data_IF_279421480944
#
_entry.id   IF_279421480944
#
_cell.length_a   1.000
_cell.length_b   1.000
_cell.length_c   1.000
_cell.angle_alpha   90.00
_cell.angle_beta   90.00
_cell.angle_gamma   90.00
#
_symmetry.space_group_name_H-M   'P 1'
#
loop_
_entity.id
_entity.type
_entity.pdbx_description
1 polymer ?
#
# COMPACT_ATOMS: atom_id res chain seq x y z
N UNK A 1 -17.02 17.18 18.59
CA UNK A 1 -17.51 16.42 17.74
C UNK A 1 -17.06 17.32 15.95
N UNK A 2 -15.83 17.36 15.91
CA UNK A 2 -15.09 17.67 14.44
C UNK A 2 -13.34 17.51 14.73
N UNK A 3 -12.93 15.87 14.39
CA UNK A 3 -11.92 15.61 14.19
C UNK A 3 -11.42 16.10 12.68
N UNK A 4 -11.09 17.32 12.35
CA UNK A 4 -10.53 17.47 11.39
C UNK A 4 -8.83 17.33 11.43
N UNK A 5 -8.45 16.35 11.22
CA UNK A 5 -7.38 15.58 11.20
C UNK A 5 -6.78 16.53 10.28
N UNK A 6 -5.09 17.12 11.20
CA UNK A 6 -4.73 18.39 10.54
C UNK A 6 -4.36 17.68 8.61
N UNK A 7 -4.67 18.02 8.28
CA UNK A 7 -3.67 18.05 6.65
C UNK A 7 -2.41 18.08 7.12
N UNK A 8 -1.35 18.33 7.82
CA UNK A 8 -0.38 18.33 7.60
C UNK A 8 0.03 17.05 8.50
N UNK A 9 -0.59 16.28 9.52
CA UNK A 9 -0.82 14.74 10.04
C UNK A 9 -0.50 14.15 8.62
N UNK A 10 -1.28 14.20 8.18
CA UNK A 10 -1.81 13.30 7.20
C UNK A 10 -0.47 13.57 6.12
N UNK A 11 -0.07 14.75 5.61
CA UNK A 11 1.29 14.66 4.78
C UNK A 11 2.27 14.07 5.72
N UNK A 12 2.49 14.22 6.67
CA UNK A 12 3.56 14.08 7.32
C UNK A 12 3.85 12.50 7.59
N UNK A 13 2.60 12.02 7.73
CA UNK A 13 2.61 10.37 7.85
C UNK A 13 2.58 9.81 6.39
N UNK A 14 2.02 10.51 5.25
CA UNK A 14 2.67 9.94 3.68
C UNK A 14 3.87 10.38 3.59
N UNK A 15 4.57 11.28 4.12
CA UNK A 15 6.08 11.12 3.70
C UNK A 15 6.74 10.35 4.38
N UNK A 16 6.53 9.98 5.95
CA UNK A 16 7.34 8.91 6.34
C UNK A 16 7.16 7.67 6.31
N UNK A 17 5.81 7.49 5.80
CA UNK A 17 5.33 6.00 4.90
C UNK A 17 6.64 6.04 4.10
N UNK A 18 6.01 6.73 3.03
CA UNK A 18 7.40 6.87 1.41
C UNK A 18 8.48 6.97 1.87
N UNK A 19 9.25 7.19 2.96
CA UNK A 19 10.58 7.23 3.31
C UNK A 19 11.17 5.82 3.69
N UNK A 20 9.89 5.43 4.77
CA UNK A 20 10.44 4.02 5.01
C UNK A 20 10.21 3.20 4.11
N UNK A 21 8.98 3.20 2.85
CA UNK A 21 9.05 2.68 1.88
C UNK A 21 10.45 2.53 0.97
N UNK A 22 10.98 3.49 0.56
CA UNK A 22 12.17 3.63 0.04
C UNK A 22 13.10 2.71 1.31
N UNK A 23 13.03 3.15 2.09
CA UNK A 23 14.24 2.56 3.26
C UNK A 23 14.35 0.92 3.22
N UNK A 24 13.04 0.46 2.99
CA UNK A 24 13.40 -1.06 2.63
C UNK A 24 13.36 -1.78 1.95
N UNK A 25 12.18 -1.39 0.62
CA UNK A 25 12.56 -2.07 -0.71
C UNK A 25 13.17 -1.66 -1.74
N UNK A 26 14.12 -0.37 -1.30
CA UNK A 26 15.32 -0.17 -2.13
C UNK A 26 16.59 -1.47 -1.98
N UNK A 27 16.73 -1.63 -0.81
CA UNK A 27 17.71 -2.50 -0.86
C UNK A 27 16.97 -4.28 -0.88
N UNK A 28 15.88 -4.31 -0.29
CA UNK A 28 15.42 -5.57 -1.23
C UNK A 28 15.61 -5.83 -2.46
N UNK A 29 15.04 -4.68 -3.53
CA UNK A 29 14.82 -4.58 -4.83
C UNK A 29 16.56 -4.56 -5.36
N UNK A 30 17.41 -4.33 -4.71
CA UNK A 30 18.66 -3.68 -4.97
C UNK A 30 19.60 -5.29 -4.92
N UNK A 31 19.31 -5.81 -3.56
CA UNK A 31 19.62 -7.54 -3.64
C UNK A 31 19.26 -8.56 -4.63
N UNK A 32 18.05 -8.60 -4.80
CA UNK A 32 17.20 -9.40 -5.48
C UNK A 32 17.40 -8.52 -7.25
N UNK A 33 17.88 -7.74 -7.69
CA UNK A 33 17.90 -7.57 -9.00
C UNK A 33 19.48 -7.11 -9.31
N UNK A 34 20.28 -7.45 -8.13
CA UNK A 34 22.00 -7.05 -8.62
C UNK A 34 22.21 -5.61 -9.35
N UNK A 35 21.21 -4.79 -8.98
CA UNK A 35 21.72 -3.53 -9.52
C UNK A 35 21.70 -2.51 -8.70
N UNK A 36 22.05 -1.04 -9.13
CA UNK A 36 22.19 0.30 -8.60
C UNK A 36 21.46 0.62 -7.76
N UNK A 37 21.56 0.62 -6.26
CA UNK A 37 20.16 0.96 -5.19
C UNK A 37 19.46 2.56 -6.04
N UNK A 38 19.98 3.37 -6.07
CA UNK A 38 19.77 4.96 -7.11
C UNK A 38 18.30 4.56 -7.79
N UNK A 39 18.45 3.44 -8.70
CA UNK A 39 17.47 3.00 -9.48
C UNK A 39 16.41 2.53 -9.00
N UNK A 40 16.99 1.62 -8.24
CA UNK A 40 16.11 0.36 -7.17
C UNK A 40 15.11 1.75 -6.61
N UNK A 41 15.25 2.32 -5.89
CA UNK A 41 14.79 3.65 -5.43
C UNK A 41 13.38 4.07 -6.17
N UNK A 42 13.90 4.59 -7.04
CA UNK A 42 12.95 5.26 -7.98
C UNK A 42 11.88 4.35 -8.74
N UNK A 43 12.46 3.13 -8.40
CA UNK A 43 11.06 1.57 -9.13
C UNK A 43 10.51 1.51 -8.04
N UNK A 44 10.97 1.57 -6.77
CA UNK A 44 10.59 1.19 -5.60
C UNK A 44 9.45 2.37 -5.43
N UNK A 45 9.48 3.70 -5.64
CA UNK A 45 8.56 4.47 -5.11
C UNK A 45 7.34 4.85 -6.34
N UNK A 46 7.76 4.16 -7.54
CA UNK A 46 6.77 4.42 -8.82
C UNK A 46 5.79 2.96 -8.49
N UNK A 47 6.40 2.43 -8.08
CA UNK A 47 6.17 0.78 -7.94
C UNK A 47 4.88 1.08 -6.59
N UNK A 48 5.18 1.47 -5.78
CA UNK A 48 4.60 1.94 -4.52
C UNK A 48 3.22 2.89 -4.71
N UNK A 49 3.40 3.75 -5.32
CA UNK A 49 2.85 4.97 -5.98
C UNK A 49 1.71 4.37 -7.01
N UNK A 50 1.94 3.46 -7.81
CA UNK A 50 1.14 2.69 -8.65
C UNK A 50 0.09 1.68 -8.30
N UNK A 51 0.78 1.31 -6.95
CA UNK A 51 0.10 0.20 -6.38
C UNK A 51 -1.18 0.73 -5.46
N UNK A 52 -0.66 2.49 -4.89
CA UNK A 52 -1.48 2.79 -4.05
C UNK A 52 -2.75 3.43 -5.12
N UNK A 53 -2.42 4.02 -6.21
CA UNK A 53 -3.21 4.55 -7.22
C UNK A 53 -4.25 3.31 -7.36
N UNK A 54 -3.87 2.23 -7.38
CA UNK A 54 -4.41 1.17 -7.81
C UNK A 54 -5.64 0.63 -6.76
N UNK A 55 -4.92 0.52 -5.42
CA UNK A 55 -6.09 0.29 -4.35
C UNK A 55 -7.11 1.71 -4.66
N UNK A 56 -6.97 2.81 -4.26
CA UNK A 56 -7.65 3.83 -4.07
C UNK A 56 -8.46 3.57 -5.78
N UNK A 57 -7.82 3.49 -6.82
CA UNK A 57 -8.70 3.22 -8.13
C UNK A 57 -9.67 2.51 -7.75
N UNK A 58 -9.58 1.24 -7.28
CA UNK A 58 -10.32 -0.16 -7.45
C UNK A 58 -11.24 -0.46 -6.38
N UNK A 59 -10.50 0.05 -4.93
CA UNK A 59 -11.80 0.67 -4.17
C UNK A 59 -12.89 1.53 -3.95
N UNK A 60 -12.46 2.75 -4.74
CA UNK A 60 -13.74 3.36 -4.84
C UNK A 60 -14.48 2.92 -6.01
N UNK A 61 -14.26 2.34 -7.46
CA UNK A 61 -14.57 1.82 -8.22
C UNK A 61 -15.11 0.51 -7.84
N UNK A 62 -15.49 -0.11 -6.78
CA UNK A 62 -16.15 -1.21 -6.22
C UNK A 62 -17.14 -0.86 -5.60
N UNK A 63 -16.50 0.19 -4.81
CA UNK A 63 -17.41 0.93 -3.60
C UNK A 63 -18.82 1.80 -4.46
N UNK A 64 -18.53 2.39 -5.47
CA UNK A 64 -19.19 2.96 -6.85
C UNK A 64 -20.49 1.67 -7.18
N UNK A 65 -19.57 0.29 -8.14
CA UNK A 65 -19.97 -0.24 -8.13
C UNK A 65 -21.51 -0.98 -7.73
N UNK A 66 -20.95 -0.77 -6.29
CA UNK A 66 -21.60 -1.47 -4.82
C UNK A 66 -22.93 -1.15 -4.13
N UNK A 67 -22.36 0.28 -4.33
CA UNK A 67 -23.92 1.38 -4.24
C UNK A 67 -24.52 1.37 -5.68
N UNK A 68 -24.22 1.04 -7.11
CA UNK A 68 -25.00 1.34 -7.76
C UNK A 68 -25.81 0.02 -8.27
N UNK A 69 -25.57 -1.27 -7.95
CA UNK A 69 -25.94 -2.63 -7.71
C UNK A 69 -27.27 -2.87 -6.64
N UNK A 70 -26.81 -2.43 -5.76
CA UNK A 70 -27.46 -2.01 -4.29
C UNK A 70 -27.06 -3.66 -3.94
N UNK A 71 -26.15 -4.02 -3.97
CA UNK A 71 -25.18 -4.99 -3.47
C UNK A 71 -25.55 -4.76 -2.01
N UNK A 72 -25.86 -5.86 -1.00
CA UNK A 72 -25.29 -6.27 0.56
C UNK A 72 -24.18 -6.57 0.31
N UNK A 73 -23.16 -5.84 1.29
CA UNK A 73 -21.54 -6.58 1.55
C UNK A 73 -22.42 -7.64 2.64
N UNK A 74 -21.78 -9.26 1.61
CA UNK A 74 -21.80 -10.13 1.75
C UNK A 74 -20.18 -10.66 2.10
N UNK A 75 -20.34 -12.17 2.43
CA UNK A 75 -18.76 -12.82 2.50
C UNK A 75 -18.20 -12.82 1.05
N UNK A 76 -18.94 -13.49 0.32
CA UNK A 76 -18.96 -13.34 -1.45
C UNK A 76 -18.41 -12.38 -1.84
N UNK A 77 -19.32 -11.05 -2.16
CA UNK A 77 -18.75 -9.80 -2.58
C UNK A 77 -17.46 -9.68 -1.87
N UNK A 78 -17.10 -10.12 -0.69
CA UNK A 78 -15.60 -9.58 -0.41
C UNK A 78 -14.78 -9.96 -1.14
N UNK A 79 -15.19 -11.74 -1.39
CA UNK A 79 -13.79 -12.92 -1.67
C UNK A 79 -13.82 -12.87 -3.40
N UNK A 80 -15.04 -11.82 -4.12
CA UNK A 80 -15.12 -11.57 -5.86
C UNK A 80 -14.57 -10.42 -5.82
N UNK A 81 -14.30 -9.58 -4.65
CA UNK A 81 -13.54 -7.89 -4.43
C UNK A 81 -12.14 -8.44 -4.55
N UNK A 82 -11.64 -9.59 -3.84
CA UNK A 82 -10.63 -9.61 -3.31
C UNK A 82 -9.81 -10.60 -4.90
N UNK A 83 -10.53 -11.41 -4.83
CA UNK A 83 -9.74 -11.81 -6.38
C UNK A 83 -9.55 -11.22 -7.29
N UNK A 84 -10.48 -10.01 -7.71
CA UNK A 84 -10.61 -8.90 -8.77
C UNK A 84 -9.73 -7.94 -8.59
N UNK A 85 -9.32 -8.07 -7.26
CA UNK A 85 -8.54 -6.76 -6.75
C UNK A 85 -7.41 -7.23 -6.94
N UNK A 86 -6.88 -8.37 -6.19
CA UNK A 86 -5.44 -9.05 -6.06
C UNK A 86 -5.41 -9.85 -7.81
N UNK A 87 -5.89 -9.89 -8.45
CA UNK A 87 -5.87 -10.73 -10.03
C UNK A 87 -5.71 -9.64 -10.93
N UNK A 88 -6.50 -8.07 -11.09
CA UNK A 88 -6.32 -7.04 -11.22
C UNK A 88 -5.07 -6.35 -10.92
N UNK A 89 -4.39 -6.08 -10.05
CA UNK A 89 -3.39 -5.99 -9.56
C UNK A 89 -2.09 -6.39 -10.31
N UNK A 90 -1.89 -8.13 -10.01
CA UNK A 90 -1.10 -8.89 -10.69
C UNK A 90 -1.10 -8.79 -12.18
N UNK A 91 -2.37 -8.59 -12.72
CA UNK A 91 -2.09 -8.35 -14.41
C UNK A 91 -1.74 -7.05 -14.52
N UNK A 92 -1.48 -6.00 -14.45
CA UNK A 92 -0.83 -4.73 -14.03
C UNK A 92 0.65 -4.61 -13.81
N UNK A 93 0.60 -5.13 -12.70
CA UNK A 93 2.15 -4.74 -12.08
C UNK A 93 2.99 -5.87 -12.32
N UNK A 94 2.39 -6.95 -12.69
CA UNK A 94 3.94 -7.84 -12.82
C UNK A 94 3.93 -7.42 -14.35
N UNK A 95 3.56 -7.25 -15.71
CA UNK A 95 3.71 -6.97 -16.68
C UNK A 95 4.79 -5.40 -17.19
N UNK A 96 4.00 -4.68 -16.12
CA UNK A 96 4.78 -3.17 -15.70
C UNK A 96 6.84 -3.52 -15.08
N UNK A 97 6.61 -4.47 -14.16
CA UNK A 97 7.73 -5.22 -13.45
C UNK A 97 8.57 -5.70 -14.43
N UNK A 98 8.00 -6.65 -15.00
CA UNK A 98 8.52 -7.51 -16.13
C UNK A 98 9.56 -6.79 -17.06
N UNK A 99 8.47 -5.89 -17.89
CA UNK A 99 8.96 -4.52 -18.32
C UNK A 99 10.04 -4.24 -17.94
N UNK A 100 10.25 -3.24 -17.49
CA UNK A 100 10.96 -2.15 -16.44
C UNK A 100 12.14 -2.65 -16.03
N UNK A 101 12.38 -4.14 -15.40
CA UNK A 101 13.62 -4.69 -14.84
C UNK A 101 13.76 -5.83 -15.63
N UNK A 102 12.95 -5.76 -17.33
CA UNK A 102 13.48 -7.27 -18.34
C UNK A 102 13.62 -8.50 -17.69
N UNK A 103 13.46 -8.39 -16.80
CA UNK A 103 12.97 -9.81 -15.72
C UNK A 103 12.26 -10.86 -16.75
N UNK A 104 11.92 -11.88 -16.18
CA UNK A 104 10.69 -12.96 -16.38
C UNK A 104 9.41 -12.41 -15.64
N UNK A 105 8.78 -12.62 -16.42
CA UNK A 105 6.66 -12.66 -15.84
C UNK A 105 7.18 -13.73 -14.41
N UNK A 106 7.87 -14.81 -14.16
CA UNK A 106 7.66 -15.48 -13.20
C UNK A 106 8.85 -14.95 -11.88
N UNK A 107 9.81 -14.29 -12.53
CA UNK A 107 10.55 -13.28 -11.26
C UNK A 107 9.88 -12.25 -11.09
N UNK A 108 8.96 -11.44 -12.01
CA UNK A 108 8.00 -10.28 -11.66
C UNK A 108 7.00 -10.26 -10.62
N UNK A 109 6.25 -11.65 -11.01
CA UNK A 109 5.29 -12.40 -10.04
C UNK A 109 5.73 -12.68 -8.70
N UNK A 110 7.08 -12.97 -8.78
CA UNK A 110 7.76 -13.53 -7.11
C UNK A 110 7.66 -12.21 -6.48
N UNK A 111 8.57 -11.22 -6.81
CA UNK A 111 8.86 -10.05 -6.74
C UNK A 111 8.02 -9.00 -6.18
N UNK A 112 6.23 -9.50 -7.08
CA UNK A 112 5.25 -8.66 -6.60
C UNK A 112 4.80 -9.45 -5.31
N UNK A 113 4.70 -10.15 -5.36
CA UNK A 113 4.40 -10.92 -4.13
C UNK A 113 5.29 -11.16 -2.55
N UNK A 114 6.50 -11.10 -3.19
CA UNK A 114 7.44 -10.95 -1.92
C UNK A 114 7.65 -9.42 -1.00
N UNK A 115 7.81 -8.08 -2.43
CA UNK A 115 7.31 -6.81 -2.06
C UNK A 115 5.59 -6.70 -1.33
N UNK A 116 4.80 -7.28 -1.70
CA UNK A 116 3.14 -7.32 -0.63
C UNK A 116 3.50 -7.75 0.36
N UNK A 117 4.02 -9.26 0.35
CA UNK A 117 4.32 -10.00 2.07
C UNK A 117 4.89 -9.16 2.96
N UNK A 118 6.04 -8.30 2.11
CA UNK A 118 6.89 -7.52 3.39
C UNK A 118 5.78 -5.87 3.89
N UNK A 119 5.09 -5.60 2.80
CA UNK A 119 4.43 -4.44 2.99
C UNK A 119 3.53 -4.46 3.82
N UNK A 120 3.05 -5.98 3.90
CA UNK A 120 1.72 -6.01 4.63
C UNK A 120 2.04 -5.57 6.58
N UNK A 121 2.77 -6.58 7.04
CA UNK A 121 3.19 -6.26 8.22
C UNK A 121 3.69 -5.11 8.24
N UNK A 122 4.36 -4.64 7.18
CA UNK A 122 4.86 -2.97 7.93
C UNK A 122 3.71 -2.05 7.63
N UNK A 123 2.63 -2.35 6.99
CA UNK A 123 1.79 -1.47 6.57
C UNK A 123 0.96 -1.16 8.49
N UNK A 124 0.56 -2.94 8.80
CA UNK A 124 -0.33 -3.20 10.06
C UNK A 124 0.89 -2.35 11.46
N UNK A 125 2.24 -2.48 11.09
CA UNK A 125 3.05 -1.73 12.24
C UNK A 125 2.87 -0.90 12.26
N UNK A 126 3.06 -0.01 10.94
CA UNK A 126 2.59 1.51 10.69
C UNK A 126 1.19 2.10 11.52
N UNK A 127 0.40 1.39 11.14
CA UNK A 127 -1.06 1.63 12.13
C UNK A 127 -1.05 1.30 13.25
N UNK A 128 -0.19 0.39 13.74
CA UNK A 128 0.22 0.15 15.46
C UNK A 128 0.73 0.82 16.06
N UNK A 129 1.95 1.17 15.18
CA UNK A 129 2.47 2.78 16.16
C UNK A 129 1.62 3.93 15.75
N UNK A 130 0.68 4.44 14.85
CA UNK A 130 0.19 5.60 14.61
C UNK A 130 -1.19 5.24 15.81
N UNK A 131 -1.74 4.60 16.02
CA UNK A 131 -2.79 3.87 16.97
C UNK A 131 -2.21 4.21 18.28
N UNK A 132 -1.18 3.55 18.68
CA UNK A 132 -0.38 3.54 20.16
C UNK A 132 0.04 5.22 20.01
N UNK A 133 0.60 5.69 18.95
CA UNK A 133 0.49 7.24 19.54
C UNK A 133 -0.92 8.20 19.49
N UNK A 134 -1.25 8.11 19.17
CA UNK A 134 -2.87 8.63 19.09
C UNK A 134 -3.70 8.09 20.41
N UNK A 135 -3.59 6.98 20.82
CA UNK A 135 -4.20 6.39 22.43
C UNK A 135 -3.52 7.60 23.32
N UNK A 136 -1.93 7.85 22.99
CA UNK A 136 -1.15 8.68 24.58
C UNK A 136 -1.49 9.69 24.63
N UNK A 137 -1.50 10.16 22.73
CA UNK A 137 -1.96 11.73 23.12
C UNK A 137 -3.64 12.37 23.52
N UNK A 138 -4.88 11.31 23.21
CA UNK A 138 -5.94 11.30 23.96
C UNK A 138 -6.16 11.45 25.22
N UNK A 139 -5.27 10.29 25.62
CA UNK A 139 -4.80 10.17 26.81
C UNK A 139 -4.65 11.11 27.90
N UNK A 140 -3.48 11.80 27.44
CA UNK A 140 -3.33 13.03 28.20
C UNK A 140 -4.35 14.45 28.10
N UNK A 141 -4.88 14.62 26.84
CA UNK A 141 -6.01 15.37 27.07
C UNK A 141 -7.16 15.35 27.96
N UNK A 142 -7.39 14.37 28.46
CA UNK A 142 -8.06 13.59 29.51
C UNK A 142 -7.55 13.84 31.03
N UNK A 143 -6.17 14.51 31.03
CA UNK A 143 -5.90 14.74 32.58
C UNK A 143 -5.79 16.09 33.17
N UNK A 144 -5.73 16.73 31.62
CA UNK A 144 -6.04 18.13 31.95
C UNK A 144 -7.09 18.82 32.22
N UNK A 145 -8.48 18.45 32.82
CA UNK A 145 -9.90 18.75 32.35
C UNK A 145 -10.71 18.15 33.55
#
# INVERSE_FOLDING_TARGET
>A
MSTNKSFIERVFQAIAFELLAVMLCTPLLAWLMDKPMVEMGAVTIAIGLIALAWNVLFNGLFDRLLKRLALTPSAATRVVHALLFEGGLVAVSVPLIAWWLNVSLLQALILDIGVLLFFLPYTYLYHWAYDGVRERLLMRQSCEG
#
